data_IF_369465629510
#
_entry.id   IF_369465629510
#
_cell.length_a   1.000
_cell.length_b   1.000
_cell.length_c   1.000
_cell.angle_alpha   90.00
_cell.angle_beta   90.00
_cell.angle_gamma   90.00
#
_symmetry.space_group_name_H-M   'P 1'
#
loop_
_entity.id
_entity.type
_entity.pdbx_description
1 polymer ?
#
# COMPACT_ATOMS: atom_id res chain seq x y z
N UNK A 1 3.93 2.21 -18.57
CA UNK A 1 3.27 2.25 -20.26
C UNK A 1 2.76 3.20 -20.85
N UNK A 2 3.17 3.42 -21.77
CA UNK A 2 3.82 4.59 -22.69
C UNK A 2 2.22 5.03 -23.44
N UNK A 3 1.17 4.09 -24.04
CA UNK A 3 -0.07 4.16 -24.59
C UNK A 3 -0.95 3.19 -24.68
N UNK A 4 -1.11 2.33 -23.99
CA UNK A 4 -2.27 1.56 -23.61
C UNK A 4 -2.47 0.68 -24.81
N UNK A 5 -1.70 0.54 -25.60
CA UNK A 5 -1.85 0.02 -27.29
C UNK A 5 -1.98 -2.06 -27.31
N UNK A 6 -1.52 -2.33 -26.34
CA UNK A 6 -2.17 -3.87 -25.90
C UNK A 6 -3.25 -4.18 -26.03
N UNK A 7 -3.42 -5.44 -26.28
CA UNK A 7 -4.96 -5.90 -26.21
C UNK A 7 -5.40 -6.20 -24.67
N UNK A 8 -4.22 -6.39 -23.75
CA UNK A 8 -4.33 -6.28 -22.69
C UNK A 8 -3.46 -5.43 -21.39
N UNK A 9 -4.03 -4.67 -21.12
CA UNK A 9 -2.64 -3.29 -20.35
C UNK A 9 -3.22 -3.53 -19.24
N UNK A 10 -2.03 -3.83 -18.07
CA UNK A 10 -2.12 -3.93 -16.77
C UNK A 10 -1.15 -2.46 -16.17
N UNK A 11 -1.88 -1.73 -15.79
CA UNK A 11 -1.11 -0.53 -14.89
C UNK A 11 -1.67 0.44 -13.83
N UNK A 12 -1.22 0.97 -13.51
CA UNK A 12 -1.26 1.69 -11.71
C UNK A 12 -2.19 2.10 -11.56
N UNK A 13 -3.53 2.81 -10.76
CA UNK A 13 -4.63 3.64 -10.84
C UNK A 13 -4.08 4.71 -10.95
N UNK A 14 -2.71 4.90 -10.02
CA UNK A 14 -2.06 6.57 -10.53
C UNK A 14 -1.81 6.79 -11.78
N UNK A 15 -1.31 6.04 -12.61
CA UNK A 15 -1.11 5.83 -14.56
C UNK A 15 -2.94 6.13 -14.96
N UNK A 16 -3.81 5.30 -14.66
CA UNK A 16 -5.11 5.19 -14.98
C UNK A 16 -5.69 6.66 -14.40
N UNK A 17 -5.45 7.56 -13.21
CA UNK A 17 -6.02 8.71 -12.86
C UNK A 17 -5.28 9.26 -14.28
N UNK A 18 -4.08 9.83 -13.90
CA UNK A 18 -3.19 10.71 -15.02
C UNK A 18 -3.91 10.99 -16.38
N UNK A 19 -4.57 9.30 -17.21
CA UNK A 19 -5.22 9.30 -18.19
C UNK A 19 -6.61 10.28 -18.17
N UNK A 20 -6.90 10.18 -17.32
CA UNK A 20 -8.33 10.87 -17.10
C UNK A 20 -7.91 12.29 -16.95
N UNK A 21 -7.12 12.80 -16.10
CA UNK A 21 -7.03 14.46 -15.20
C UNK A 21 -5.82 14.60 -15.86
N UNK A 22 -5.25 14.30 -16.10
CA UNK A 22 -3.57 14.42 -16.94
C UNK A 22 -3.74 15.58 -17.77
N UNK A 23 -2.64 16.29 -18.34
CA UNK A 23 -3.05 16.93 -19.14
C UNK A 23 -1.38 17.16 -19.83
N UNK A 24 -0.45 15.97 -20.15
CA UNK A 24 0.90 16.08 -20.92
C UNK A 24 0.25 14.95 -21.51
N UNK A 25 1.36 15.00 -22.77
CA UNK A 25 1.16 14.47 -24.18
C UNK A 25 1.20 13.13 -23.81
N UNK A 26 2.11 12.57 -23.13
CA UNK A 26 2.33 10.80 -22.79
C UNK A 26 0.78 10.68 -22.19
N UNK A 27 -0.01 11.40 -21.46
CA UNK A 27 -1.14 10.87 -20.69
C UNK A 27 -2.48 10.96 -21.51
N UNK A 28 -2.42 12.21 -22.38
CA UNK A 28 -3.69 12.08 -23.78
C UNK A 28 -3.64 11.08 -24.51
N UNK A 29 -2.12 10.55 -24.71
CA UNK A 29 -2.23 9.33 -25.75
C UNK A 29 -2.49 8.58 -25.12
N UNK A 30 -2.93 7.80 -24.13
CA UNK A 30 -3.86 6.76 -23.12
C UNK A 30 -5.23 6.60 -23.14
N UNK A 31 -5.87 8.39 -23.29
CA UNK A 31 -6.89 8.17 -23.02
C UNK A 31 -7.90 7.74 -24.38
N UNK A 32 -7.29 7.93 -25.59
CA UNK A 32 -8.05 7.06 -27.21
C UNK A 32 -8.08 5.89 -26.90
N UNK A 33 -7.52 4.79 -25.97
CA UNK A 33 -7.79 3.78 -25.61
C UNK A 33 -9.15 3.42 -24.98
N UNK A 34 -9.60 4.30 -24.27
CA UNK A 34 -10.71 3.76 -23.40
C UNK A 34 -12.05 3.44 -24.33
N UNK A 35 -12.16 4.03 -25.22
CA UNK A 35 -13.12 3.75 -26.42
C UNK A 35 -13.19 2.50 -26.45
N UNK A 36 -14.41 2.04 -26.52
CA UNK A 36 -14.56 0.19 -26.48
C UNK A 36 -14.00 -0.03 -25.84
N UNK A 37 -13.68 -0.05 -24.60
CA UNK A 37 -12.78 -1.34 -23.95
C UNK A 37 -13.41 -1.47 -22.29
N UNK A 38 -12.74 -2.14 -21.92
CA UNK A 38 -13.20 -2.49 -20.64
C UNK A 38 -11.95 -2.45 -19.15
N UNK A 39 -12.26 -1.24 -18.48
CA UNK A 39 -11.53 -0.77 -17.49
C UNK A 39 -12.01 -1.53 -15.93
N UNK A 40 -10.65 -2.47 -15.52
CA UNK A 40 -11.34 -3.22 -14.23
C UNK A 40 -10.16 -2.38 -12.91
N UNK A 41 -10.88 -1.88 -12.04
CA UNK A 41 -10.44 -1.27 -11.12
C UNK A 41 -10.73 -1.70 -10.02
N UNK A 42 -9.18 -2.70 -9.88
CA UNK A 42 -9.03 -2.98 -8.79
C UNK A 42 -8.63 -2.52 -7.60
N UNK A 43 -9.01 -2.91 -6.34
CA UNK A 43 -9.05 -2.10 -4.96
C UNK A 43 -9.69 -0.84 -5.04
N UNK A 44 -10.70 -0.30 -5.51
CA UNK A 44 -11.53 0.77 -5.60
C UNK A 44 -11.23 1.91 -4.54
N UNK A 45 -11.65 1.30 -3.40
CA UNK A 45 -11.61 1.98 -1.81
C UNK A 45 -9.98 3.32 -1.97
N UNK A 46 -9.20 2.81 -2.85
CA UNK A 46 -7.82 3.01 -2.61
C UNK A 46 -7.87 4.55 -4.14
N UNK A 47 -8.73 4.41 -4.49
CA UNK A 47 -9.38 6.07 -5.41
C UNK A 47 -9.19 7.09 -3.95
N UNK A 48 -8.54 7.87 -3.72
CA UNK A 48 -8.64 9.31 -2.61
C UNK A 48 -9.89 9.83 -2.55
N UNK A 49 -10.10 10.03 -1.35
CA UNK A 49 -12.02 10.29 -1.29
C UNK A 49 -12.13 12.13 -1.69
N UNK A 50 -10.96 12.85 -1.59
CA UNK A 50 -10.56 14.43 -2.27
C UNK A 50 -11.09 14.13 -3.50
N UNK A 51 -11.04 13.39 -4.29
CA UNK A 51 -11.59 14.12 -5.93
C UNK A 51 -12.33 11.83 -6.21
N UNK A 52 -12.76 11.83 -5.47
CA UNK A 52 -13.64 10.14 -5.60
C UNK A 52 -15.10 10.78 -6.59
N UNK A 53 -15.57 11.96 -5.62
CA UNK A 53 -17.30 12.34 -6.98
C UNK A 53 -16.92 12.76 -7.93
N UNK A 54 -15.21 13.43 -8.93
CA UNK A 54 -15.25 13.60 -9.82
C UNK A 54 -14.56 12.71 -10.60
N UNK A 55 -14.22 12.15 -9.93
CA UNK A 55 -13.19 10.66 -10.59
C UNK A 55 -14.74 10.00 -10.88
N UNK A 56 -15.57 9.39 -10.67
CA UNK A 56 -16.77 8.51 -10.51
C UNK A 56 -17.70 9.46 -11.62
N UNK A 57 -17.91 10.69 -11.62
CA UNK A 57 -18.96 11.38 -12.51
C UNK A 57 -18.11 11.33 -13.87
N UNK A 58 -16.86 11.18 -13.91
CA UNK A 58 -15.94 11.67 -14.98
C UNK A 58 -15.90 9.68 -15.93
N UNK A 59 -15.82 9.22 -15.01
CA UNK A 59 -16.13 7.52 -15.56
C UNK A 59 -17.62 7.49 -16.31
N UNK A 60 -18.28 8.02 -15.57
CA UNK A 60 -20.08 7.86 -16.11
C UNK A 60 -19.96 8.56 -17.55
N UNK A 61 -19.37 9.86 -17.86
CA UNK A 61 -19.52 10.27 -18.68
C UNK A 61 -18.49 9.79 -19.70
N UNK A 62 -17.15 8.78 -19.67
CA UNK A 62 -16.63 8.22 -20.28
C UNK A 62 -17.24 6.79 -20.65
N UNK A 63 -17.81 6.46 -20.11
CA UNK A 63 -18.69 5.20 -20.31
C UNK A 63 -19.68 5.51 -21.74
N UNK A 64 -20.60 7.02 -21.07
CA UNK A 64 -21.78 7.00 -22.12
C UNK A 64 -21.14 7.35 -23.34
N UNK A 65 -19.50 8.19 -23.93
CA UNK A 65 -19.57 8.80 -24.72
C UNK A 65 -18.70 7.95 -25.76
N UNK A 66 -17.80 7.34 -25.19
CA UNK A 66 -17.00 6.28 -25.44
C UNK A 66 -17.28 4.99 -25.46
N UNK A 67 -18.24 4.20 -24.98
CA UNK A 67 -18.84 2.97 -25.24
C UNK A 67 -17.75 1.88 -24.11
N UNK A 68 -16.96 2.56 -22.84
CA UNK A 68 -16.52 2.04 -22.23
C UNK A 68 -16.91 1.46 -20.95
N UNK A 69 -16.76 0.32 -20.39
CA UNK A 69 -17.71 -0.54 -19.50
C UNK A 69 -16.37 -0.37 -18.41
N UNK A 70 -16.48 0.20 -17.17
CA UNK A 70 -16.13 0.02 -16.15
C UNK A 70 -16.28 -0.86 -15.08
N UNK A 71 -15.63 -1.82 -14.72
CA UNK A 71 -15.83 -2.68 -13.34
C UNK A 71 -14.70 -2.26 -12.20
N UNK A 72 -15.59 -1.75 -11.27
CA UNK A 72 -14.77 -1.65 -10.08
C UNK A 72 -15.05 -2.59 -9.16
N UNK A 73 -13.91 -3.44 -7.97
CA UNK A 73 -13.57 -4.24 -7.28
C UNK A 73 -13.42 -3.65 -6.00
N UNK A 74 -13.73 -4.58 -5.02
CA UNK A 74 -13.02 -4.10 -3.61
C UNK A 74 -13.65 -5.13 -2.58
N UNK A 75 -12.22 -5.62 -1.65
CA UNK A 75 -13.07 -6.00 -0.25
C UNK A 75 -13.94 -5.13 0.38
N UNK A 76 -13.60 -3.90 0.48
CA UNK A 76 -14.44 -3.04 0.98
C UNK A 76 -15.08 -1.64 0.06
N UNK A 77 -15.85 -2.13 -0.54
CA UNK A 77 -16.72 -1.08 -1.59
C UNK A 77 -17.06 0.58 -1.44
N UNK A 78 -16.56 1.33 -1.45
CA UNK A 78 -16.94 3.14 -1.78
C UNK A 78 -18.47 3.15 -2.18
N UNK A 79 -19.34 4.19 -1.45
CA UNK A 79 -20.54 4.31 -2.62
C UNK A 79 -20.40 4.73 -3.73
N UNK A 80 -20.95 3.79 -4.75
CA UNK A 80 -20.37 4.37 -6.10
C UNK A 80 -21.62 5.13 -7.00
N UNK A 81 -22.51 5.12 -6.07
CA UNK A 81 -23.46 6.18 -6.94
C UNK A 81 -24.94 5.15 -7.41
N UNK A 82 -26.08 5.87 -8.00
CA UNK A 82 -27.27 5.17 -8.36
C UNK A 82 -27.13 4.37 -9.96
N UNK A 83 -26.01 5.25 -10.46
CA UNK A 83 -25.84 5.01 -11.85
C UNK A 83 -25.09 3.00 -12.03
N UNK A 84 -24.02 3.14 -10.54
CA UNK A 84 -23.68 1.75 -10.78
C UNK A 84 -24.41 0.71 -10.74
N UNK A 85 -24.03 -0.61 -10.91
CA UNK A 85 -24.86 -1.68 -11.15
C UNK A 85 -24.10 -2.56 -9.89
N UNK A 86 -24.44 -3.34 -8.88
CA UNK A 86 -23.85 -3.66 -8.37
C UNK A 86 -24.04 -5.56 -8.68
N UNK A 87 -23.08 -6.08 -8.53
CA UNK A 87 -23.09 -7.63 -9.77
C UNK A 87 -22.23 -8.45 -8.80
N UNK A 88 -22.12 -8.27 -7.75
CA UNK A 88 -22.02 -9.42 -6.18
C UNK A 88 -22.85 -9.76 -6.12
N UNK A 89 -22.69 -10.82 -5.27
CA UNK A 89 -23.87 -11.52 -4.36
C UNK A 89 -23.63 -11.19 -3.47
N UNK A 90 -23.73 -9.66 -2.55
CA UNK A 90 -23.99 -9.57 -1.34
C UNK A 90 -24.32 -10.89 -0.03
N UNK A 91 -24.97 -11.27 -0.91
CA UNK A 91 -25.86 -12.65 0.13
C UNK A 91 -24.39 -13.54 1.00
N UNK A 92 -23.63 -13.67 -0.12
CA UNK A 92 -22.14 -14.62 0.39
C UNK A 92 -21.42 -14.09 1.20
N UNK A 93 -21.64 -12.59 2.00
CA UNK A 93 -21.03 -11.97 3.07
C UNK A 93 -21.45 -13.08 3.80
N UNK A 94 -22.69 -13.13 4.17
CA UNK A 94 -23.61 -13.29 5.41
C UNK A 94 -23.47 -14.68 6.10
N UNK A 95 -23.05 -15.33 4.68
CA UNK A 95 -22.12 -16.62 5.12
C UNK A 95 -20.81 -17.00 5.48
N UNK A 96 -19.93 -15.98 5.80
CA UNK A 96 -18.53 -16.23 6.09
C UNK A 96 -18.37 -15.88 7.39
N UNK A 97 -17.60 -16.77 8.45
CA UNK A 97 -17.98 -16.04 9.64
C UNK A 97 -16.30 -16.71 9.74
N UNK A 98 -14.74 -17.09 8.96
CA UNK A 98 -13.69 -17.63 9.13
C UNK A 98 -12.91 -16.57 10.03
N UNK A 99 -13.09 -15.19 10.54
CA UNK A 99 -12.70 -14.18 11.98
C UNK A 99 -13.49 -13.38 12.34
N UNK A 100 -12.69 -13.55 13.87
CA UNK A 100 -13.47 -12.67 14.22
C UNK A 100 -12.21 -11.06 14.64
N UNK A 101 -13.21 -9.93 14.98
CA UNK A 101 -12.49 -8.78 15.34
C UNK A 101 -12.97 -8.73 16.95
N UNK A 102 -11.64 -8.45 17.63
CA UNK A 102 -11.77 -8.19 19.01
C UNK A 102 -11.07 -6.95 19.37
N UNK A 103 -11.28 -6.43 20.49
CA UNK A 103 -10.84 -4.85 21.03
C UNK A 103 -9.43 -5.86 22.21
N UNK A 104 -8.38 -5.28 22.02
CA UNK A 104 -7.35 -5.45 23.05
C UNK A 104 -7.34 -4.36 23.55
N UNK A 105 -7.81 -4.16 24.97
CA UNK A 105 -7.21 -2.91 26.23
C UNK A 105 -5.60 -3.44 26.14
N UNK A 106 -5.15 -2.24 26.04
CA UNK A 106 -3.05 -2.41 26.45
C UNK A 106 -3.62 -1.53 27.75
N UNK A 107 -4.75 -0.73 27.84
CA UNK A 107 -4.00 -0.01 29.05
C UNK A 107 -2.85 1.36 28.61
N UNK A 108 -3.02 1.47 27.56
CA UNK A 108 -1.66 2.53 27.24
C UNK A 108 -0.50 2.09 27.41
N UNK A 109 -0.25 0.74 28.07
CA UNK A 109 1.09 0.33 27.92
C UNK A 109 1.30 -1.19 27.16
N UNK A 110 2.54 -0.48 25.76
CA UNK A 110 3.33 -1.22 25.19
C UNK A 110 3.38 -2.91 25.60
N UNK A 111 4.17 -3.15 27.07
CA UNK A 111 4.53 -4.05 27.25
C UNK A 111 3.48 -5.48 27.15
N UNK A 112 2.53 -4.34 27.37
CA UNK A 112 1.17 -5.38 27.91
C UNK A 112 0.68 -5.81 26.37
N UNK A 113 1.03 -5.36 25.42
CA UNK A 113 1.10 -6.02 23.93
C UNK A 113 1.67 -7.16 23.43
N UNK A 114 3.12 -6.71 24.04
CA UNK A 114 3.90 -7.88 23.89
C UNK A 114 3.85 -8.97 24.51
N UNK A 115 3.68 -8.73 25.77
CA UNK A 115 2.90 -10.14 26.87
C UNK A 115 2.16 -10.81 26.02
N UNK A 116 1.28 -10.07 25.49
CA UNK A 116 0.35 -11.09 24.64
C UNK A 116 0.90 -11.47 23.41
N UNK A 117 1.58 -10.73 22.25
CA UNK A 117 2.10 -11.43 21.23
C UNK A 117 2.66 -12.47 21.59
N UNK A 118 3.86 -12.39 22.59
CA UNK A 118 4.71 -13.77 23.31
C UNK A 118 3.68 -15.03 23.10
N UNK A 119 2.49 -14.67 24.18
CA UNK A 119 2.13 -15.61 24.33
C UNK A 119 1.34 -16.50 23.27
N UNK A 120 1.08 -15.81 22.47
CA UNK A 120 0.67 -16.40 21.14
C UNK A 120 1.51 -16.82 20.27
N UNK A 121 2.17 -15.94 19.58
CA UNK A 121 3.58 -16.33 18.99
C UNK A 121 4.62 -17.74 19.25
N UNK A 122 3.90 -18.07 20.21
CA UNK A 122 4.24 -19.20 20.51
C UNK A 122 3.68 -20.73 19.87
N UNK A 123 2.58 -20.97 19.53
CA UNK A 123 2.15 -21.73 19.24
C UNK A 123 0.79 -21.62 17.71
N UNK A 124 0.90 -19.97 17.60
CA UNK A 124 0.21 -19.96 16.37
C UNK A 124 1.09 -19.01 15.20
N UNK A 125 0.55 -19.06 14.03
CA UNK A 125 1.03 -17.93 12.88
C UNK A 125 0.94 -16.78 13.12
N UNK A 126 1.25 -15.87 13.45
CA UNK A 126 0.79 -14.65 14.13
C UNK A 126 1.32 -13.17 13.26
N UNK A 127 0.93 -12.43 13.09
CA UNK A 127 0.75 -11.53 12.01
C UNK A 127 0.51 -10.09 13.07
N UNK A 128 1.42 -9.14 13.30
CA UNK A 128 1.26 -8.33 13.96
C UNK A 128 1.89 -6.78 12.75
N UNK A 129 0.38 -5.78 12.73
CA UNK A 129 0.73 -4.92 12.41
C UNK A 129 0.61 -3.35 12.41
N UNK A 130 1.06 -2.99 12.31
CA UNK A 130 1.52 -1.45 13.02
C UNK A 130 1.62 -0.07 12.69
N UNK A 131 1.52 0.83 12.39
CA UNK A 131 0.74 2.24 11.56
C UNK A 131 2.44 2.86 10.74
N UNK A 132 3.91 2.64 11.80
CA UNK A 132 4.91 2.99 10.98
C UNK A 132 6.40 2.02 10.85
N UNK A 133 6.85 2.60 9.92
CA UNK A 133 8.00 1.65 9.74
C UNK A 133 8.69 1.62 11.41
N UNK A 134 9.42 2.47 11.82
CA UNK A 134 9.91 2.62 13.39
C UNK A 134 9.48 1.81 14.05
N UNK A 135 8.22 1.78 14.14
CA UNK A 135 7.44 0.74 15.27
C UNK A 135 7.69 -0.84 15.11
N UNK A 136 7.66 -0.80 13.55
CA UNK A 136 7.85 -1.88 12.96
C UNK A 136 8.96 -2.93 13.14
N UNK A 137 10.13 -1.96 12.99
CA UNK A 137 11.69 -2.34 12.60
C UNK A 137 11.79 -2.59 14.55
N UNK A 138 11.18 -1.54 15.83
CA UNK A 138 11.57 -2.00 17.52
C UNK A 138 10.84 -2.85 17.23
N UNK A 139 9.49 -3.73 17.34
CA UNK A 139 8.85 -4.92 17.54
C UNK A 139 9.52 -6.34 17.22
N UNK A 140 9.80 -5.80 15.36
CA UNK A 140 11.05 -7.19 14.95
C UNK A 140 12.54 -7.51 15.59
N UNK A 141 12.87 -6.10 16.26
CA UNK A 141 14.16 -6.36 16.83
C UNK A 141 13.98 -6.99 18.20
N UNK A 142 13.11 -6.80 18.59
CA UNK A 142 12.67 -7.07 20.49
C UNK A 142 12.28 -8.46 19.69
N UNK A 143 11.70 -9.16 19.00
CA UNK A 143 11.16 -10.70 18.59
C UNK A 143 12.01 -11.75 18.12
N UNK A 144 13.19 -10.84 17.10
CA UNK A 144 13.95 -12.01 16.32
C UNK A 144 14.80 -12.61 16.91
N UNK A 145 15.26 -12.54 18.06
CA UNK A 145 15.90 -13.55 18.85
C UNK A 145 15.24 -14.48 19.80
N UNK A 146 13.89 -14.43 19.76
CA UNK A 146 12.92 -15.15 20.08
C UNK A 146 11.74 -16.03 19.84
N UNK A 147 11.83 -16.10 18.52
CA UNK A 147 10.82 -16.60 17.59
C UNK A 147 11.20 -16.67 16.03
N UNK A 148 10.69 -17.26 14.99
CA UNK A 148 11.10 -17.42 14.10
C UNK A 148 10.38 -16.12 13.44
N UNK A 149 10.67 -14.82 13.18
CA UNK A 149 10.51 -13.57 13.13
C UNK A 149 10.70 -13.01 11.77
N UNK A 150 9.77 -12.23 11.05
CA UNK A 150 10.26 -11.79 9.98
C UNK A 150 9.92 -9.97 10.02
N UNK A 151 10.15 -9.30 8.79
CA UNK A 151 9.69 -7.88 9.05
C UNK A 151 9.52 -7.62 7.18
N UNK A 152 7.78 -7.01 7.39
CA UNK A 152 7.39 -6.56 6.01
C UNK A 152 7.27 -5.48 6.20
N UNK A 153 7.90 -4.00 5.77
CA UNK A 153 7.71 -2.77 5.46
C UNK A 153 8.20 -2.08 4.32
N UNK A 154 7.62 -0.64 4.30
CA UNK A 154 7.84 0.22 3.12
C UNK A 154 9.37 0.65 2.65
N UNK A 155 10.51 0.35 3.58
CA UNK A 155 12.03 0.77 3.81
C UNK A 155 12.54 -0.33 2.98
N UNK A 156 11.75 -1.47 2.55
CA UNK A 156 12.51 -2.84 1.33
C UNK A 156 12.40 -2.88 0.49
N UNK A 157 13.48 -3.08 -0.63
CA UNK A 157 13.22 -2.87 -1.55
C UNK A 157 12.57 -4.24 -2.08
N UNK A 158 11.81 -4.42 -3.40
CA UNK A 158 10.89 -5.26 -4.06
C UNK A 158 11.74 -6.40 -4.28
N UNK A 159 12.79 -6.60 -4.11
CA UNK A 159 13.48 -8.53 -3.67
C UNK A 159 13.60 -8.45 -2.86
N UNK A 160 14.14 -7.74 -1.95
CA UNK A 160 13.95 -8.49 -0.51
C UNK A 160 12.16 -8.55 -0.26
N UNK A 161 11.58 -8.05 0.08
CA UNK A 161 9.54 -8.17 0.18
C UNK A 161 9.48 -9.37 -0.67
N UNK A 162 9.78 -9.20 -1.70
CA UNK A 162 9.34 -11.04 -2.14
C UNK A 162 10.12 -12.16 -1.64
N UNK A 163 11.96 -12.15 -1.14
CA UNK A 163 12.15 -13.14 -0.62
C UNK A 163 11.58 -13.36 1.32
N UNK A 164 10.90 -12.41 2.15
CA UNK A 164 10.24 -12.34 3.06
C UNK A 164 9.22 -12.79 2.87
N UNK A 165 8.44 -12.44 1.85
CA UNK A 165 7.06 -13.13 1.05
C UNK A 165 7.43 -14.57 1.23
N UNK A 166 8.38 -14.80 -0.03
CA UNK A 166 8.40 -16.30 0.22
C UNK A 166 8.83 -17.31 1.12
N UNK A 167 10.01 -16.68 1.94
CA UNK A 167 10.43 -17.64 3.46
C UNK A 167 8.73 -17.59 4.28
N UNK A 168 8.35 -16.55 4.44
CA UNK A 168 6.65 -16.81 5.64
C UNK A 168 6.03 -17.38 4.86
N UNK A 169 5.60 -17.81 3.92
CA UNK A 169 5.20 -18.74 2.92
C UNK A 169 5.57 -20.11 2.91
N UNK A 170 6.27 -20.55 2.61
CA UNK A 170 6.85 -21.63 2.53
C UNK A 170 7.28 -21.87 4.44
N UNK A 171 8.15 -21.22 5.28
CA UNK A 171 7.28 -21.64 6.70
C UNK A 171 6.01 -21.95 7.18
N UNK A 172 4.90 -21.22 7.02
CA UNK A 172 3.34 -21.47 6.81
C UNK A 172 3.02 -22.72 6.86
N UNK A 173 3.76 -23.10 5.19
CA UNK A 173 3.36 -24.65 4.79
C UNK A 173 4.09 -25.44 5.55
N UNK A 174 5.29 -25.52 5.59
CA UNK A 174 5.86 -26.33 6.71
C UNK A 174 4.85 -26.33 8.05
N UNK A 175 4.59 -25.55 8.61
CA UNK A 175 3.76 -25.62 9.52
C UNK A 175 2.79 -26.51 9.77
N UNK A 176 2.22 -26.48 8.32
CA UNK A 176 0.59 -27.18 8.13
C UNK A 176 1.05 -28.52 8.35
N UNK A 177 1.95 -29.02 7.67
CA UNK A 177 2.57 -30.41 7.69
C UNK A 177 2.97 -30.79 8.79
N UNK A 178 2.98 -30.32 10.54
CA UNK A 178 3.37 -30.93 11.70
C UNK A 178 4.89 -30.88 11.65
N UNK A 179 5.76 -29.89 10.66
CA UNK A 179 7.47 -30.14 10.59
C UNK A 179 7.38 -28.63 10.80
N UNK A 180 7.08 -27.79 10.84
CA UNK A 180 7.67 -26.02 11.14
C UNK A 180 7.66 -25.71 12.27
N UNK A 181 7.67 -24.55 12.86
CA UNK A 181 7.96 -23.52 14.02
C UNK A 181 6.77 -22.58 13.65
N UNK A 182 5.97 -22.31 14.59
CA UNK A 182 5.21 -20.87 14.48
C UNK A 182 5.55 -19.84 13.97
N UNK A 183 5.68 -18.68 13.42
CA UNK A 183 5.93 -17.87 12.80
C UNK A 183 5.31 -16.66 13.31
N UNK A 184 6.33 -15.44 13.63
CA UNK A 184 5.70 -13.96 14.12
C UNK A 184 6.14 -13.09 12.67
N UNK A 185 5.02 -12.19 11.91
CA UNK A 185 5.25 -11.53 11.26
C UNK A 185 4.96 -10.28 11.78
N UNK A 186 6.35 -9.52 11.85
CA UNK A 186 5.85 -7.52 11.90
C UNK A 186 5.74 -6.68 10.65
N UNK A 187 4.46 -6.37 10.27
CA UNK A 187 4.51 -5.72 8.84
C UNK A 187 3.87 -3.64 9.32
N UNK A 188 4.15 -3.37 8.36
CA UNK A 188 3.17 -2.36 8.45
C UNK A 188 1.71 -2.33 7.27
N UNK A 189 1.21 -1.03 6.45
CA UNK A 189 0.53 -1.36 5.72
C UNK A 189 0.98 -1.76 4.46
N UNK A 190 2.23 -2.67 4.31
CA UNK A 190 2.66 -3.73 3.52
C UNK A 190 2.38 -4.56 3.12
N UNK A 191 1.71 -5.49 4.53
CA UNK A 191 0.89 -6.69 4.18
C UNK A 191 -0.25 -6.53 3.37
N UNK A 192 -1.07 -5.23 3.22
CA UNK A 192 -2.55 -5.18 2.68
C UNK A 192 -2.26 -5.29 1.34
N UNK A 193 -1.78 -5.10 0.62
CA UNK A 193 -1.34 -5.05 -0.57
C UNK A 193 -0.78 -6.21 -1.59
N UNK A 194 -1.53 -6.90 -2.19
CA UNK A 194 -1.12 -7.80 -2.72
C UNK A 194 -0.11 -9.60 -2.49
N UNK A 195 -0.42 -9.36 -1.18
CA UNK A 195 0.38 -10.48 -0.43
C UNK A 195 -0.57 -11.63 -0.29
N UNK A 196 -0.30 -12.61 -0.62
CA UNK A 196 -0.78 -13.93 -0.47
C UNK A 196 -0.49 -14.81 0.52
N UNK A 197 -0.54 -14.04 1.85
CA UNK A 197 -0.23 -15.13 3.32
C UNK A 197 -1.30 -14.87 3.86
N UNK A 198 -1.53 -16.33 4.84
CA UNK A 198 -2.43 -16.45 5.65
C UNK A 198 -2.09 -16.89 7.01
N UNK A 199 -2.44 -16.62 8.23
CA UNK A 199 -1.83 -16.79 9.79
C UNK A 199 -3.61 -16.64 10.22
N UNK A 200 -3.11 -17.42 11.72
CA UNK A 200 -4.24 -18.24 12.28
C UNK A 200 -4.87 -16.71 13.43
N UNK A 201 -3.79 -15.93 13.66
CA UNK A 201 -4.04 -14.41 14.53
C UNK A 201 -3.62 -13.27 13.90
N UNK A 202 -4.04 -12.14 14.35
CA UNK A 202 -2.97 -11.25 14.06
C UNK A 202 -3.67 -10.14 15.62
N UNK A 203 -2.77 -9.15 15.07
CA UNK A 203 -2.72 -7.64 16.28
C UNK A 203 -2.70 -6.74 15.36
N UNK A 204 -3.72 -5.75 15.06
CA UNK A 204 -3.47 -5.13 14.31
C UNK A 204 -3.51 -3.11 14.86
N UNK A 205 -2.29 -2.38 14.66
CA UNK A 205 -3.04 -1.06 15.63
C UNK A 205 -4.49 -0.47 14.86
N UNK A 206 -4.80 0.49 15.74
CA UNK A 206 -5.79 1.09 15.40
C UNK A 206 -5.74 2.29 13.55
N UNK A 207 -6.56 2.00 12.67
CA UNK A 207 -5.94 2.38 11.41
C UNK A 207 -7.91 2.65 10.29
N UNK A 208 -7.53 2.85 9.59
CA UNK A 208 -8.60 3.09 8.97
C UNK A 208 -9.62 1.97 8.66
N UNK A 209 -11.06 2.00 8.75
CA UNK A 209 -11.87 0.52 9.01
C UNK A 209 -11.78 -0.66 7.63
N UNK A 210 -11.03 0.38 6.74
CA UNK A 210 -10.82 -0.51 5.27
C UNK A 210 -9.90 -1.47 5.64
N UNK A 211 -8.30 -0.38 6.28
CA UNK A 211 -7.03 -1.18 6.12
C UNK A 211 -7.39 -2.06 7.35
N UNK A 212 -8.41 -2.23 8.77
CA UNK A 212 -8.54 -3.30 9.91
C UNK A 212 -9.18 -4.40 8.58
N UNK A 213 -10.20 -4.49 7.98
CA UNK A 213 -10.60 -5.27 7.04
C UNK A 213 -9.51 -6.00 6.00
N UNK A 214 -8.92 -5.28 5.23
CA UNK A 214 -7.79 -5.70 4.71
C UNK A 214 -6.67 -6.75 5.10
N UNK A 215 -6.46 -6.03 6.60
CA UNK A 215 -5.91 -7.06 7.59
C UNK A 215 -6.52 -8.31 7.67
N UNK A 216 -7.87 -8.13 8.29
CA UNK A 216 -8.64 -9.14 8.95
C UNK A 216 -8.74 -10.36 7.88
N UNK A 217 -9.04 -9.78 6.04
CA UNK A 217 -8.77 -10.94 5.45
C UNK A 217 -7.54 -11.70 5.31
N UNK A 218 -6.44 -11.35 5.44
CA UNK A 218 -5.13 -12.15 5.83
C UNK A 218 -5.54 -13.47 7.39
N UNK A 219 -6.64 -13.30 8.10
CA UNK A 219 -6.84 -14.13 9.33
C UNK A 219 -7.69 -15.41 8.57
N UNK A 220 -7.02 -16.37 8.90
CA UNK A 220 -8.21 -18.09 8.66
C UNK A 220 -8.38 -18.15 7.52
N UNK A 221 -7.76 -17.93 6.50
CA UNK A 221 -8.65 -17.95 4.96
C UNK A 221 -8.53 -19.91 4.83
N UNK A 222 -7.56 -20.76 5.58
CA UNK A 222 -8.38 -21.57 5.73
C UNK A 222 -9.42 -23.03 6.32
N UNK A 223 -10.53 -22.29 6.45
CA UNK A 223 -12.01 -22.86 7.15
C UNK A 223 -11.17 -24.16 8.14
N UNK A 224 -10.92 -23.36 9.67
CA UNK A 224 -10.50 -23.95 10.75
C UNK A 224 -11.11 -23.32 11.49
N UNK A 225 -10.95 -23.64 13.01
CA UNK A 225 -11.22 -22.46 13.99
C UNK A 225 -11.17 -21.20 13.56
N UNK A 226 -12.12 -20.46 13.78
CA UNK A 226 -12.30 -18.69 13.82
C UNK A 226 -11.27 -18.22 13.95
N UNK A 227 -11.03 -17.34 13.04
CA UNK A 227 -9.52 -17.04 13.12
C UNK A 227 -9.50 -15.73 14.12
N UNK A 228 -8.52 -14.88 14.85
CA UNK A 228 -9.11 -13.65 15.69
C UNK A 228 -7.95 -12.86 15.00
N UNK A 229 -8.66 -11.84 15.32
CA UNK A 229 -7.81 -10.34 14.54
C UNK A 229 -8.00 -9.19 16.13
N UNK A 230 -7.05 -9.13 16.88
CA UNK A 230 -6.96 -7.87 18.01
C UNK A 230 -6.95 -6.91 16.89
N UNK A 231 -7.71 -6.05 17.45
CA UNK A 231 -7.69 -4.66 17.31
C UNK A 231 -7.38 -3.53 18.42
N UNK A 232 -6.22 -3.06 18.50
CA UNK A 232 -5.69 -2.24 19.59
C UNK A 232 -5.52 -0.58 19.58
N UNK A 233 -5.29 -0.05 20.65
CA UNK A 233 -4.84 1.31 20.70
C UNK A 233 -3.46 1.99 20.22
N UNK A 234 -3.52 3.15 19.85
CA UNK A 234 -2.36 3.76 19.30
C UNK A 234 -0.88 3.71 20.26
N UNK A 235 -0.50 3.10 19.76
CA UNK A 235 1.54 2.94 20.39
C UNK A 235 2.27 3.45 19.71
N UNK A 236 2.34 3.99 18.24
CA UNK A 236 2.91 4.71 17.46
C UNK A 236 3.07 6.32 17.86
N UNK A 237 1.75 6.67 18.06
CA UNK A 237 1.25 8.19 19.03
C UNK A 237 1.47 8.74 17.33
N UNK A 238 1.07 8.57 16.18
CA UNK A 238 0.74 9.00 15.09
C UNK A 238 0.11 9.16 13.60
N UNK A 239 -1.06 8.14 14.48
CA UNK A 239 -1.96 7.61 13.41
C UNK A 239 -3.02 8.91 13.24
N UNK A 240 -3.17 10.05 13.87
CA UNK A 240 -3.44 10.78 13.35
C UNK A 240 -2.77 11.91 12.07
N UNK A 241 -1.60 11.99 11.91
CA UNK A 241 -1.07 12.32 10.78
C UNK A 241 -0.75 11.83 9.70
N UNK A 242 -0.83 10.09 9.94
CA UNK A 242 -1.06 9.51 8.97
C UNK A 242 -2.24 9.10 8.20
N UNK A 243 -3.25 9.51 9.06
CA UNK A 243 -4.90 8.93 8.76
C UNK A 243 -5.46 9.72 8.46
N UNK A 244 -5.42 11.32 9.33
CA UNK A 244 -6.34 12.22 9.29
C UNK A 244 -7.77 11.92 9.72
N UNK A 245 -8.41 12.61 8.87
CA UNK A 245 -10.02 12.52 9.17
C UNK A 245 -10.63 11.35 8.55
N UNK A 246 -9.96 10.30 8.14
CA UNK A 246 -10.20 8.76 8.08
C UNK A 246 -9.97 8.44 9.73
N UNK A 247 -9.04 8.32 10.01
CA UNK A 247 -8.72 7.98 11.60
C UNK A 247 -10.05 8.40 12.47
N UNK A 248 -10.86 9.87 12.50
CA UNK A 248 -11.42 10.17 13.25
C UNK A 248 -13.00 9.43 13.02
N UNK A 249 -13.38 9.27 11.92
CA UNK A 249 -14.23 8.92 11.33
C UNK A 249 -14.59 7.28 11.88
N UNK A 250 -13.27 6.22 11.67
CA UNK A 250 -13.07 5.26 12.23
C UNK A 250 -13.39 4.83 13.40
N UNK A 251 -12.62 5.74 14.27
CA UNK A 251 -12.56 5.53 15.89
C UNK A 251 -14.21 5.63 16.39
N UNK A 252 -14.64 6.61 15.87
CA UNK A 252 -16.52 7.56 15.85
C UNK A 252 -17.13 5.49 16.11
N UNK A 253 -16.75 5.36 14.73
CA UNK A 253 -17.88 3.90 14.54
C UNK A 253 -16.55 2.47 15.33
N UNK A 254 -15.78 2.31 15.46
CA UNK A 254 -14.89 1.25 16.17
C UNK A 254 -15.66 2.14 17.75
N UNK A 255 -15.71 2.68 18.30
CA UNK A 255 -16.45 2.81 19.42
C UNK A 255 -17.61 2.22 19.94
N UNK A 256 -18.83 2.54 18.55
CA UNK A 256 -20.21 2.12 18.64
C UNK A 256 -20.35 0.56 18.55
N UNK A 257 -19.00 0.06 18.05
CA UNK A 257 -19.12 -1.33 17.69
C UNK A 257 -18.27 -2.32 18.31
N UNK A 258 -16.74 -1.93 17.81
CA UNK A 258 -15.61 -3.55 18.13
C UNK A 258 -15.49 -2.90 19.84
N UNK A 259 -15.35 -1.80 20.02
CA UNK A 259 -15.22 -1.34 21.73
C UNK A 259 -16.58 -2.17 22.82
N UNK A 260 -17.43 -2.12 22.10
CA UNK A 260 -18.82 -2.89 23.31
C UNK A 260 -18.76 -4.47 22.85
N UNK A 261 -18.60 -4.87 21.13
CA UNK A 261 -18.83 -6.18 21.22
C UNK A 261 -17.80 -7.05 19.77
N UNK A 262 -17.47 -8.08 20.48
CA UNK A 262 -16.83 -8.88 19.34
C UNK A 262 -17.78 -8.75 17.90
N UNK A 263 -17.22 -8.51 16.38
CA UNK A 263 -17.43 -8.34 15.21
C UNK A 263 -17.06 -9.72 14.38
N UNK A 264 -18.12 -10.05 14.10
CA UNK A 264 -18.26 -11.75 13.18
C UNK A 264 -17.79 -11.09 11.92
N UNK A 265 -17.18 -11.83 10.77
CA UNK A 265 -17.21 -11.54 9.02
C UNK A 265 -18.53 -11.32 8.81
N UNK A 266 -19.41 -12.50 9.13
CA UNK A 266 -20.34 -11.34 8.31
C UNK A 266 -21.22 -10.50 9.18
N UNK A 267 -20.65 -9.64 10.05
CA UNK A 267 -21.16 -8.29 10.31
C UNK A 267 -20.30 -7.42 9.77
N UNK A 268 -19.51 -7.39 9.36
CA UNK A 268 -18.42 -6.49 8.55
C UNK A 268 -18.80 -5.76 7.46
N UNK A 269 -19.88 -6.11 6.88
CA UNK A 269 -20.91 -5.72 5.61
C UNK A 269 -21.05 -4.68 5.91
N UNK A 270 -21.74 -4.47 7.33
CA UNK A 270 -23.12 -3.54 8.00
C UNK A 270 -21.89 -2.15 8.09
N UNK A 271 -20.38 -2.82 9.14
CA UNK A 271 -19.66 -1.76 9.33
C UNK A 271 -19.07 -0.91 8.49
N UNK A 272 -18.48 -1.42 7.12
CA UNK A 272 -17.63 -1.16 6.02
C UNK A 272 -18.93 -0.05 4.93
N UNK A 273 -20.22 -0.16 5.17
CA UNK A 273 -21.30 0.64 4.82
C UNK A 273 -21.47 1.88 5.43
N UNK A 274 -21.33 1.63 7.02
CA UNK A 274 -21.39 2.90 7.90
C UNK A 274 -20.04 3.38 7.31
N UNK A 275 -18.99 2.87 7.42
CA UNK A 275 -17.68 3.68 7.18
C UNK A 275 -17.49 5.09 5.69
N UNK A 276 -18.23 4.23 4.53
CA UNK A 276 -18.17 4.39 3.61
C UNK A 276 -19.45 5.56 3.27
N UNK A 277 -20.19 5.67 4.02
CA UNK A 277 -21.27 6.69 4.17
C UNK A 277 -21.11 7.44 4.74
N UNK A 278 -20.36 7.51 5.88
CA UNK A 278 -20.14 8.16 6.46
C UNK A 278 -18.77 9.58 5.85
N UNK A 279 -17.61 8.61 5.39
CA UNK A 279 -17.09 9.52 4.41
C UNK A 279 -17.55 10.40 3.50
N UNK A 280 -18.81 9.47 2.57
CA UNK A 280 -19.47 10.39 1.40
C UNK A 280 -20.30 11.79 1.95
N UNK A 281 -20.52 11.77 3.22
CA UNK A 281 -21.49 12.80 4.06
C UNK A 281 -20.47 13.59 4.62
N UNK A 282 -18.59 13.47 4.81
CA UNK A 282 -18.31 14.15 6.09
C UNK A 282 -17.10 15.23 4.96
N UNK A 283 -16.40 14.19 4.40
CA UNK A 283 -15.55 14.23 3.73
C UNK A 283 -15.36 14.09 1.69
N UNK A 284 -16.57 13.49 1.35
CA UNK A 284 -16.27 13.66 -0.23
C UNK A 284 -17.16 15.06 -0.35
N UNK A 285 -16.27 15.89 -1.43
CA UNK A 285 -16.89 16.79 -1.87
C UNK A 285 -16.64 16.93 -3.78
N UNK A 286 -17.22 18.13 -4.75
CA UNK A 286 -16.69 18.21 -5.39
C UNK A 286 -15.22 18.73 -5.05
N UNK A 287 -14.32 18.44 -6.04
CA UNK A 287 -12.70 18.87 -6.21
C UNK A 287 -12.04 19.65 -7.16
N UNK A 288 -12.21 19.59 -8.33
CA UNK A 288 -12.20 20.30 -9.33
C UNK A 288 -13.37 20.96 -10.17
N UNK A 289 -14.74 20.79 -9.78
CA UNK A 289 -15.75 21.02 -10.56
C UNK A 289 -15.57 22.14 -11.21
N UNK A 290 -14.76 23.40 -10.38
CA UNK A 290 -14.64 24.93 -10.86
C UNK A 290 -13.35 24.53 -12.16
N UNK A 291 -12.69 23.95 -12.37
CA UNK A 291 -11.65 24.07 -12.90
C UNK A 291 -12.12 23.03 -14.28
N UNK A 292 -13.05 22.59 -14.13
CA UNK A 292 -13.95 21.75 -15.33
C UNK A 292 -14.43 23.13 -15.79
N UNK A 293 -15.55 23.65 -15.32
CA UNK A 293 -16.42 24.41 -16.06
C UNK A 293 -15.39 25.79 -16.55
N UNK A 294 -13.73 26.41 -16.23
CA UNK A 294 -13.25 26.78 -16.60
C UNK A 294 -12.37 26.47 -17.99
N UNK A 295 -12.14 24.78 -18.03
CA UNK A 295 -10.96 24.30 -18.76
C UNK A 295 -10.12 24.74 -18.35
N UNK A 296 -9.57 24.54 -17.27
CA UNK A 296 -8.39 25.12 -16.75
C UNK A 296 -7.81 23.71 -16.15
N UNK A 297 -7.20 22.83 -17.10
CA UNK A 297 -6.32 21.93 -17.37
C UNK A 297 -5.29 21.38 -16.60
N UNK A 298 -4.74 22.83 -17.05
CA UNK A 298 -3.11 23.05 -15.39
C UNK A 298 -3.68 23.00 -13.99
N UNK A 299 -5.06 23.39 -13.36
CA UNK A 299 -4.88 23.11 -12.26
C UNK A 299 -5.52 22.36 -11.80
N UNK A 300 -6.50 21.60 -12.68
CA UNK A 300 -6.74 20.32 -12.56
C UNK A 300 -5.58 19.10 -12.14
N UNK A 301 -4.50 18.93 -12.88
CA UNK A 301 -3.48 18.40 -13.34
C UNK A 301 -2.49 18.46 -11.58
N UNK A 302 -2.77 20.00 -11.29
CA UNK A 302 -2.04 20.05 -10.03
C UNK A 302 -2.56 20.06 -8.96
N UNK A 303 -3.85 20.47 -8.78
CA UNK A 303 -4.55 19.95 -7.64
C UNK A 303 -4.31 18.01 -7.90
N UNK A 304 -5.09 17.41 -8.96
CA UNK A 304 -4.92 15.78 -8.63
C UNK A 304 -3.36 15.47 -8.50
N UNK A 305 -2.86 15.85 -9.08
CA UNK A 305 -1.13 15.80 -8.26
C UNK A 305 -0.62 16.10 -6.66
N UNK A 306 -1.24 17.21 -6.38
CA UNK A 306 -1.02 17.36 -4.97
C UNK A 306 -2.19 16.49 -4.19
N UNK A 307 -2.95 15.96 -4.78
CA UNK A 307 -4.17 14.98 -4.05
C UNK A 307 -3.47 13.74 -4.23
N UNK A 308 -2.52 13.61 -5.16
CA UNK A 308 -1.99 11.92 -5.39
C UNK A 308 -0.76 11.66 -4.62
N UNK A 309 -0.05 12.58 -4.78
CA UNK A 309 1.45 12.43 -4.57
C UNK A 309 1.65 12.94 -3.23
N UNK A 310 2.78 11.89 -2.99
CA UNK A 310 3.40 11.77 -1.16
C UNK A 310 4.48 12.86 -1.05
N UNK A 311 4.22 14.22 -1.19
CA UNK A 311 5.33 14.98 -1.45
C UNK A 311 6.51 14.89 -0.82
N UNK A 312 6.58 14.18 0.12
CA UNK A 312 7.50 13.78 1.59
C UNK A 312 8.36 12.75 0.88
N UNK A 313 8.51 11.87 0.15
CA UNK A 313 9.27 10.82 -0.24
C UNK A 313 9.87 11.54 -1.24
N UNK A 314 11.32 10.42 -0.95
CA UNK A 314 12.28 10.51 -2.03
C UNK A 314 12.79 9.33 -2.40
N UNK A 315 12.50 8.87 -3.65
CA UNK A 315 13.29 7.36 -4.33
C UNK A 315 15.16 7.02 -4.30
N UNK A 316 14.91 6.37 -3.56
CA UNK A 316 16.59 5.89 -3.20
C UNK A 316 16.99 4.78 -3.46
N UNK A 317 18.18 4.48 -4.44
CA UNK A 317 18.47 3.31 -4.78
C UNK A 317 19.05 2.53 -4.02
N UNK A 318 18.96 0.72 -3.84
CA UNK A 318 19.89 0.68 -2.31
C UNK A 318 20.59 -0.20 -3.30
N UNK A 319 22.25 0.16 -3.70
CA UNK A 319 22.96 -0.75 -4.40
C UNK A 319 23.18 -2.14 -4.09
N UNK A 320 22.68 -3.34 -5.01
CA UNK A 320 23.17 -4.54 -4.07
C UNK A 320 23.90 -5.25 -4.28
N UNK A 321 25.16 -4.94 -4.69
CA UNK A 321 26.24 -5.26 -5.14
C UNK A 321 27.50 -3.96 -5.09
N UNK A 322 29.08 -4.26 -4.87
CA UNK A 322 29.66 -3.23 -5.35
C UNK A 322 29.81 -3.17 -7.02
N UNK A 323 30.08 -1.87 -7.25
CA UNK A 323 30.14 -1.49 -8.51
C UNK A 323 29.21 -1.81 -9.28
N UNK A 324 27.67 -2.25 -8.67
CA UNK A 324 27.00 -2.08 -9.52
C UNK A 324 25.54 -0.68 -10.30
N UNK A 325 26.36 -0.33 -9.34
CA UNK A 325 25.97 1.65 -10.24
C UNK A 325 26.73 2.04 -11.11
N UNK A 326 28.35 1.66 -10.88
CA UNK A 326 28.55 2.31 -11.52
C UNK A 326 28.92 1.40 -13.17
N UNK A 327 28.40 -0.05 -13.40
CA UNK A 327 28.68 -0.68 -14.60
C UNK A 327 26.65 0.02 -14.98
N UNK A 328 26.03 0.05 -14.08
CA UNK A 328 24.81 0.63 -14.84
C UNK A 328 25.19 2.22 -15.62
N UNK A 329 25.21 3.00 -14.80
CA UNK A 329 25.99 4.12 -15.37
C UNK A 329 26.67 4.15 -16.77
N UNK A 330 27.90 3.39 -16.64
CA UNK A 330 28.18 2.81 -18.02
C UNK A 330 27.82 2.21 -19.05
N UNK A 331 26.56 1.54 -19.01
CA UNK A 331 25.61 0.94 -19.90
C UNK A 331 24.96 2.28 -20.36
N UNK A 332 24.22 2.90 -19.20
CA UNK A 332 23.44 4.60 -19.55
C UNK A 332 24.62 5.37 -20.86
N UNK A 333 25.16 5.51 -20.25
CA UNK A 333 26.45 6.53 -20.95
C UNK A 333 26.87 5.85 -22.52
N UNK A 334 27.54 4.51 -22.62
CA UNK A 334 27.27 3.82 -23.87
C UNK A 334 26.17 3.95 -24.54
N UNK A 335 24.78 3.31 -24.51
CA UNK A 335 23.69 3.44 -24.69
C UNK A 335 23.55 5.35 -25.54
N UNK A 336 23.89 6.30 -24.83
CA UNK A 336 23.95 7.67 -25.30
C UNK A 336 24.79 7.89 -26.58
N UNK A 337 26.07 7.33 -26.23
CA UNK A 337 26.87 7.25 -26.88
C UNK A 337 27.23 6.70 -28.55
N UNK A 338 26.28 5.90 -28.59
CA UNK A 338 25.96 4.84 -29.55
C UNK A 338 25.20 5.50 -31.27
N UNK A 339 25.95 6.30 -31.97
CA UNK A 339 25.38 6.65 -32.92
C UNK A 339 24.85 5.24 -34.27
N UNK A 340 25.11 4.19 -33.52
CA UNK A 340 24.15 3.38 -35.10
C UNK A 340 23.01 3.20 -34.08
N UNK A 341 22.07 3.70 -33.04
CA UNK A 341 21.45 3.51 -32.18
C UNK A 341 19.92 4.63 -32.70
N UNK A 342 19.32 4.23 -33.38
CA UNK A 342 17.74 5.50 -33.50
C UNK A 342 17.71 5.89 -32.45
N UNK A 343 16.43 6.90 -32.36
CA UNK A 343 16.23 7.32 -31.09
C UNK A 343 14.98 6.61 -30.15
N UNK A 344 14.59 5.71 -30.98
CA UNK A 344 13.45 4.26 -30.03
C UNK A 344 13.89 3.63 -29.50
N UNK A 345 15.25 2.85 -30.49
CA UNK A 345 15.89 1.96 -30.16
C UNK A 345 16.94 2.34 -28.47
N UNK A 346 17.44 3.64 -28.51
CA UNK A 346 18.02 4.36 -27.56
C UNK A 346 16.94 4.18 -26.53
N UNK A 347 15.66 4.21 -26.51
CA UNK A 347 14.27 4.99 -25.21
C UNK A 347 14.14 3.49 -24.87
N UNK A 348 14.24 2.31 -25.73
CA UNK A 348 13.58 1.46 -25.39
C UNK A 348 14.36 0.39 -24.35
N UNK A 349 15.71 0.71 -24.95
CA UNK A 349 17.30 0.03 -24.23
C UNK A 349 17.08 0.99 -22.72
N UNK A 350 17.03 1.88 -22.60
CA UNK A 350 17.13 3.17 -21.78
C UNK A 350 15.95 2.45 -20.43
N UNK A 351 14.78 2.11 -20.99
CA UNK A 351 13.26 1.65 -20.10
C UNK A 351 13.62 0.53 -19.76
N UNK A 352 14.23 -0.26 -20.51
CA UNK A 352 14.78 -1.85 -19.68
C UNK A 352 15.74 -1.82 -18.66
N UNK A 353 17.01 -0.94 -19.29
CA UNK A 353 17.98 -0.82 -18.33
C UNK A 353 17.39 -0.07 -16.83
N UNK A 354 16.83 1.26 -16.73
CA UNK A 354 15.66 1.31 -15.70
C UNK A 354 14.70 0.68 -14.59
N UNK A 355 14.23 -0.90 -15.76
CA UNK A 355 13.01 -1.60 -15.29
C UNK A 355 14.46 -2.45 -14.22
N UNK A 356 15.96 -2.37 -14.48
CA UNK A 356 16.31 -3.24 -13.77
C UNK A 356 16.61 -2.64 -12.55
N UNK A 357 17.38 -1.44 -12.30
CA UNK A 357 17.60 -0.56 -11.28
C UNK A 357 15.94 -0.30 -10.10
N UNK A 358 14.78 -0.35 -10.91
CA UNK A 358 14.12 0.01 -10.23
C UNK A 358 13.57 -1.49 -9.00
N UNK A 359 14.13 -2.19 -9.39
CA UNK A 359 13.72 -3.54 -8.62
C UNK A 359 14.49 -3.36 -6.92
N UNK A 360 15.12 -2.62 -6.99
CA UNK A 360 16.66 -1.85 -5.79
C UNK A 360 15.95 -0.53 -5.00
N UNK A 361 14.71 0.14 -5.66
CA UNK A 361 14.01 1.01 -5.29
C UNK A 361 13.47 1.27 -3.60
N UNK A 362 13.46 2.23 -3.23
CA UNK A 362 12.30 2.49 -1.99
C UNK A 362 12.50 3.67 -1.80
N UNK A 363 11.16 4.14 -1.40
CA UNK A 363 11.13 5.34 -1.61
C UNK A 363 10.79 5.63 0.33
N UNK A 364 11.60 6.48 0.66
CA UNK A 364 12.21 7.25 1.65
C UNK A 364 11.64 8.48 2.17
N UNK A 365 11.20 8.96 3.34
CA UNK A 365 10.94 10.20 3.73
C UNK A 365 12.45 10.97 3.31
N UNK A 366 12.24 12.15 3.05
CA UNK A 366 13.01 13.16 2.92
C UNK A 366 14.09 13.20 4.26
N UNK A 367 13.28 13.12 5.12
CA UNK A 367 13.99 13.86 6.19
C UNK A 367 15.18 12.37 6.83
N UNK A 368 14.88 11.12 6.66
CA UNK A 368 15.63 10.03 6.86
C UNK A 368 16.80 10.29 5.89
N UNK A 369 16.30 10.36 4.35
CA UNK A 369 17.17 10.96 3.18
C UNK A 369 18.45 11.41 3.28
N UNK A 370 18.11 12.59 4.10
CA UNK A 370 19.02 13.62 4.53
C UNK A 370 20.23 12.83 5.62
N UNK A 371 19.96 11.99 6.46
CA UNK A 371 20.71 11.42 6.95
C UNK A 371 21.61 10.00 6.50
N UNK A 372 21.37 9.85 5.40
CA UNK A 372 22.08 8.83 4.52
C UNK A 372 23.56 9.79 3.73
N UNK A 373 24.14 8.18 4.06
CA UNK A 373 25.51 9.19 2.71
C UNK A 373 24.87 8.89 1.58
N UNK A 374 23.92 9.07 0.93
CA UNK A 374 23.72 9.39 -0.40
C UNK A 374 25.10 9.24 -1.42
N UNK A 375 24.48 9.06 -2.73
CA UNK A 375 25.47 9.15 -3.53
C UNK A 375 24.39 9.35 -4.85
N UNK A 376 24.48 10.52 -6.07
CA UNK A 376 23.91 10.42 -6.44
C UNK A 376 23.95 10.10 -7.90
N UNK A 377 23.24 9.09 -8.42
CA UNK A 377 23.23 8.55 -9.51
C UNK A 377 23.55 9.13 -10.89
N UNK A 378 24.76 9.54 -11.56
CA UNK A 378 25.21 10.30 -12.93
C UNK A 378 24.59 10.33 -13.93
N UNK A 379 24.05 9.30 -14.00
CA UNK A 379 22.80 8.63 -15.01
C UNK A 379 22.06 9.15 -14.97
N UNK A 380 21.16 9.40 -14.21
CA UNK A 380 19.99 9.69 -13.60
C UNK A 380 20.02 11.49 -13.10
N UNK A 381 18.70 12.52 -13.13
CA UNK A 381 18.33 12.96 -12.41
C UNK A 381 17.23 12.90 -11.73
N UNK A 382 18.58 13.75 -10.12
CA UNK A 382 17.51 13.30 -9.08
C UNK A 382 17.40 11.97 -8.53
N UNK A 383 17.95 11.33 -9.01
CA UNK A 383 17.86 9.51 -8.15
C UNK A 383 19.12 9.20 -7.34
N UNK A 384 19.43 9.16 -6.31
CA UNK A 384 20.41 9.03 -5.56
C UNK A 384 20.52 6.96 -4.80
N UNK A 385 21.11 7.07 -4.74
CA UNK A 385 21.63 5.36 -4.21
C UNK A 385 22.82 5.39 -3.12
N UNK A 386 22.25 4.76 -1.91
CA UNK A 386 23.01 3.79 -0.62
C UNK A 386 23.87 2.95 -1.21
N UNK A 387 25.36 3.47 -1.22
CA UNK A 387 26.23 1.84 -1.74
C UNK A 387 25.91 0.96 -0.93
N UNK A 388 26.58 -0.09 -1.61
CA UNK A 388 26.54 -1.57 -1.08
C UNK A 388 27.51 -1.40 -0.07
N UNK A 389 26.59 -2.11 1.10
CA UNK A 389 27.35 -2.44 2.48
C UNK A 389 27.60 -1.87 3.52
N UNK A 390 26.50 -0.64 2.99
CA UNK A 390 26.20 0.55 3.64
C UNK A 390 25.35 0.12 5.25
N UNK A 391 25.55 0.40 6.59
CA UNK A 391 24.99 0.00 7.84
C UNK A 391 23.40 0.53 8.08
N UNK A 392 23.18 1.40 7.07
CA UNK A 392 21.56 2.12 7.33
C UNK A 392 20.41 0.93 6.55
N UNK A 393 21.34 0.12 6.14
CA UNK A 393 20.25 -0.63 5.33
C UNK A 393 20.47 -2.14 6.28
N UNK A 394 19.62 -2.78 6.11
CA UNK A 394 19.27 -4.47 6.42
C UNK A 394 18.53 -4.96 5.78
N UNK A 395 19.00 -6.20 5.10
CA UNK A 395 18.02 -7.33 4.12
C UNK A 395 16.60 -7.84 5.10
N UNK A 396 16.94 -7.37 6.37
CA UNK A 396 15.85 -8.28 7.09
C UNK A 396 14.64 -7.49 7.38
N UNK A 397 14.99 -6.18 7.73
CA UNK A 397 13.43 -4.99 7.76
C UNK A 397 14.04 -3.75 7.37
N UNK A 398 14.60 -3.82 6.25
CA UNK A 398 15.26 -2.44 5.34
C UNK A 398 15.90 -1.58 5.78
N UNK A 399 15.91 -0.56 5.20
CA UNK A 399 16.87 0.98 6.06
C UNK A 399 16.34 1.15 7.10
N UNK A 400 17.20 1.36 8.21
CA UNK A 400 17.11 1.69 9.67
C UNK A 400 16.17 3.07 9.80
N UNK A 401 15.36 3.10 10.36
CA UNK A 401 15.24 4.75 11.23
C UNK A 401 15.75 4.33 12.37
N UNK A 402 16.07 6.23 12.24
CA UNK A 402 16.73 6.63 13.61
C UNK A 402 15.14 6.53 14.65
N UNK A 403 15.91 5.73 16.16
CA UNK A 403 15.39 5.62 17.23
C UNK A 403 14.55 7.09 17.78
N UNK A 404 15.74 8.35 17.71
CA UNK A 404 15.59 9.34 18.38
C UNK A 404 14.49 10.67 18.01
N UNK A 405 14.08 10.43 16.43
CA UNK A 405 13.73 11.35 15.66
C UNK A 405 12.08 11.59 16.58
N UNK A 406 11.50 13.01 15.80
CA UNK A 406 10.35 13.33 15.95
C UNK A 406 9.11 13.05 15.02
N UNK A 407 8.01 13.85 15.48
CA UNK A 407 6.81 13.58 15.06
C UNK A 407 6.40 13.33 13.54
N UNK A 408 6.81 14.78 13.11
CA UNK A 408 6.63 14.59 12.12
C UNK A 408 7.63 13.64 10.88
N UNK A 409 8.35 12.85 10.92
CA UNK A 409 9.03 11.94 9.93
C UNK A 409 7.95 10.72 9.84
N UNK A 410 7.24 10.14 10.85
CA UNK A 410 6.74 8.95 11.30
C UNK A 410 5.26 8.77 10.61
N UNK A 411 4.87 10.19 10.33
CA UNK A 411 3.24 10.24 9.68
C UNK A 411 3.73 10.40 7.85
N UNK A 412 5.08 10.26 7.52
CA UNK A 412 5.39 9.81 5.68
C UNK A 412 5.95 8.98 5.84
N UNK A 413 5.88 7.84 6.60
CA UNK A 413 6.57 6.97 5.92
C UNK A 413 5.38 5.74 5.55
#
# INVERSE_FOLDING_TARGET
>A
MDSFSGNFNVTTLYQFIFTIFGNKNKDNVKFNQLKNSVVIIDEAQAIPYEFRVDFMRLCEIISQKLDTIFIFMSATMPIMGDKFKEISNLNYFKEQNRYVLKWLDINKNEENLIEKITQTAKNKNTLVVVNTIKKAQQLFLKFAGKFECYSLNGYMHDTHKREVIKGVKEAINLNKNGCGKPILLISTQSIEAGVDLDFDIGFRETAPISSIIQTAGRINRNFGDQGVLYVFEDICGYSDPIYGDLKTISDAILKDTLLQNDVEEKDILSIVTKYFKSLKEHLERAFVEQEMKELAFYDINEKIDKAMNDEYKMTVIIEPRSEFIKEFEAKIFAINADENLDKFARLDIFKDTIKQISKFSINVSKIDADELNLRAVRALKEVYYLPFGDTAYNEKFGLKKDMDFNALNEAFD
#
